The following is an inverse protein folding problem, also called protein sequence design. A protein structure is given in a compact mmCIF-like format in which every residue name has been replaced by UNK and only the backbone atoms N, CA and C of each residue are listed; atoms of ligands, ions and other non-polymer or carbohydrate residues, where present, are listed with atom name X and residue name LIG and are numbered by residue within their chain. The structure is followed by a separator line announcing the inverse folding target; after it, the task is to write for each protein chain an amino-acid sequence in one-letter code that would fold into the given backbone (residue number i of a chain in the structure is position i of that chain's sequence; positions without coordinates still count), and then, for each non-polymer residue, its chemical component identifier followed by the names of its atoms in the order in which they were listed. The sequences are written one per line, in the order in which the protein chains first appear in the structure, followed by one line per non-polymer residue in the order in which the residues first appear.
data_IF_809439995789
#
_entry.id   IF_809439995789
#
_cell.length_a   1.000
_cell.length_b   1.000
_cell.length_c   1.000
_cell.angle_alpha   90.00
_cell.angle_beta   90.00
_cell.angle_gamma   90.00
#
_symmetry.space_group_name_H-M   'P 1'
#
loop_
_entity.id
_entity.type
_entity.pdbx_description
1 polymer ?
#
# COMPACT_ATOMS: atom_id res chain seq x y z
N UNK A 1 15.54 2.63 10.17
CA UNK A 1 15.98 3.77 10.05
C UNK A 1 15.07 4.56 11.01
N UNK A 2 15.96 5.69 11.81
CA UNK A 2 16.17 6.87 12.49
C UNK A 2 16.36 8.10 11.83
N UNK A 3 16.04 8.21 10.65
CA UNK A 3 16.27 9.40 10.41
C UNK A 3 14.91 10.57 9.93
N UNK A 4 15.25 11.28 9.02
CA UNK A 4 14.11 12.49 8.97
C UNK A 4 12.63 12.20 8.73
N UNK A 5 12.62 11.82 7.16
CA UNK A 5 11.45 11.43 7.07
C UNK A 5 10.80 10.26 7.85
N UNK A 6 11.45 8.98 8.45
CA UNK A 6 11.14 8.35 9.01
C UNK A 6 10.83 8.96 10.28
N UNK A 7 11.47 9.46 11.13
CA UNK A 7 10.47 10.45 12.44
C UNK A 7 9.04 11.13 12.09
N UNK A 8 9.00 12.26 10.80
CA UNK A 8 8.40 12.79 11.25
C UNK A 8 7.10 12.08 10.56
N UNK A 9 7.26 10.93 9.37
CA UNK A 9 6.13 10.39 8.78
C UNK A 9 5.82 9.61 9.98
N UNK A 10 6.47 9.04 10.90
CA UNK A 10 5.40 8.30 11.69
C UNK A 10 4.79 9.32 12.55
N UNK A 11 5.43 10.61 12.90
CA UNK A 11 4.69 11.64 13.81
C UNK A 11 3.64 11.93 13.31
N UNK A 12 3.64 12.40 11.87
CA UNK A 12 2.53 12.58 11.04
C UNK A 12 1.05 11.51 11.05
N UNK A 13 1.94 10.59 10.32
CA UNK A 13 0.81 9.33 10.09
C UNK A 13 -0.09 8.74 11.39
N UNK A 14 0.80 8.61 12.59
CA UNK A 14 -0.09 8.03 14.05
C UNK A 14 -0.59 9.20 14.59
N UNK A 15 -0.60 10.47 14.42
CA UNK A 15 -1.26 11.48 14.77
C UNK A 15 -2.85 11.70 13.73
N UNK A 16 -2.83 11.06 12.82
CA UNK A 16 -3.95 11.24 12.20
C UNK A 16 -5.35 10.11 12.88
N UNK A 17 -4.83 9.21 14.06
CA UNK A 17 -5.64 8.95 14.93
C UNK A 17 -6.47 9.99 16.20
N UNK A 18 -5.70 11.03 16.27
CA UNK A 18 -6.21 11.94 17.03
C UNK A 18 -7.56 12.63 16.35
N UNK A 19 -8.15 12.55 15.48
CA UNK A 19 -9.23 13.40 14.30
C UNK A 19 -9.93 12.24 15.35
N UNK A 20 -10.19 11.02 15.77
CA UNK A 20 -11.53 9.99 16.23
C UNK A 20 -12.14 11.04 17.05
N UNK A 21 -13.21 10.98 17.52
CA UNK A 21 -13.56 11.54 18.49
C UNK A 21 -13.81 11.53 19.69
N UNK A 22 -13.37 12.01 20.80
CA UNK A 22 -13.62 11.69 22.32
C UNK A 22 -12.38 10.80 22.89
N UNK A 23 -11.56 9.67 21.81
CA UNK A 23 -10.54 9.09 21.99
C UNK A 23 -9.06 9.48 21.26
N UNK A 24 -9.35 9.75 20.77
CA UNK A 24 -8.17 10.33 19.51
C UNK A 24 -6.81 10.59 20.11
N UNK A 25 -6.89 11.18 20.68
CA UNK A 25 -5.66 11.82 21.76
C UNK A 25 -5.21 10.60 22.46
N UNK A 26 -5.95 10.17 23.11
CA UNK A 26 -5.67 9.02 24.19
C UNK A 26 -4.84 7.71 23.56
N UNK A 27 -5.85 7.58 21.81
CA UNK A 27 -5.42 6.39 21.51
C UNK A 27 -3.61 6.30 20.52
N UNK A 28 -3.27 8.01 20.51
CA UNK A 28 -1.78 8.39 19.82
C UNK A 28 -1.33 8.33 20.85
N UNK A 29 -1.26 8.81 22.43
CA UNK A 29 -0.43 8.64 23.39
C UNK A 29 0.07 7.21 23.58
N UNK A 30 -1.21 6.43 23.47
CA UNK A 30 -1.00 5.29 23.27
C UNK A 30 -0.26 4.34 22.60
N UNK A 31 -0.35 4.86 21.52
CA UNK A 31 0.67 4.21 20.44
C UNK A 31 1.78 4.77 20.38
N UNK A 32 2.40 5.89 20.71
CA UNK A 32 3.61 6.38 21.40
C UNK A 32 4.12 6.07 22.51
N UNK A 33 3.79 5.47 23.75
CA UNK A 33 3.77 4.95 25.15
C UNK A 33 4.82 6.51 25.56
N UNK A 34 4.05 7.50 25.59
CA UNK A 34 4.59 9.09 25.83
C UNK A 34 3.76 10.32 24.86
N UNK A 35 4.12 11.55 25.26
CA UNK A 35 3.55 13.06 24.52
C UNK A 35 3.84 12.77 23.16
N UNK A 36 5.22 12.03 22.55
CA UNK A 36 5.79 12.67 21.27
C UNK A 36 6.21 11.00 20.89
N UNK A 37 6.77 11.20 19.22
CA UNK A 37 7.28 9.58 19.15
C UNK A 37 8.97 9.85 19.66
N UNK A 38 9.16 8.27 20.50
CA UNK A 38 10.52 8.83 21.12
C UNK A 38 11.08 7.26 20.97
N UNK A 39 12.08 7.14 21.49
CA UNK A 39 12.49 5.35 22.18
C UNK A 39 11.12 4.83 22.31
N UNK A 40 10.01 4.71 23.13
CA UNK A 40 9.44 4.09 23.65
C UNK A 40 8.50 3.58 22.00
N UNK A 41 8.40 4.37 21.64
CA UNK A 41 7.67 4.37 19.97
C UNK A 41 8.96 3.43 19.11
N UNK A 42 10.11 3.66 18.99
CA UNK A 42 10.80 3.37 18.08
C UNK A 42 11.13 1.13 18.60
N UNK A 43 11.26 1.47 20.07
CA UNK A 43 11.34 0.40 20.41
C UNK A 43 9.96 -1.08 20.35
N UNK A 44 8.54 -0.69 20.28
CA UNK A 44 7.82 -1.54 19.78
C UNK A 44 7.33 -1.53 18.25
N UNK A 45 7.80 -0.29 17.50
CA UNK A 45 7.35 -0.31 16.06
C UNK A 45 8.66 -1.28 15.53
N UNK A 46 9.46 -1.45 15.87
CA UNK A 46 10.52 -2.67 15.52
C UNK A 46 9.83 -3.87 15.90
N UNK A 47 8.87 -4.30 17.26
CA UNK A 47 8.89 -5.57 17.55
C UNK A 47 7.54 -5.63 16.87
N UNK A 48 6.53 -4.83 16.38
CA UNK A 48 5.65 -4.91 15.90
C UNK A 48 5.92 -5.33 13.80
N UNK A 49 7.30 -4.37 13.39
CA UNK A 49 7.75 -4.55 12.22
C UNK A 49 8.22 -5.83 11.59
N UNK A 50 9.06 -6.44 13.06
CA UNK A 50 9.38 -8.41 13.24
C UNK A 50 8.15 -9.54 13.05
N UNK A 51 7.16 -8.99 13.89
CA UNK A 51 6.14 -9.93 13.79
C UNK A 51 4.93 -10.00 13.10
N UNK A 52 4.52 -8.91 12.53
CA UNK A 52 3.58 -8.42 10.90
C UNK A 52 3.88 -9.66 9.93
N UNK A 53 5.57 -9.77 9.34
CA UNK A 53 5.39 -10.47 8.64
C UNK A 53 5.29 -12.00 8.38
N UNK A 54 5.11 -11.94 9.70
CA UNK A 54 5.16 -13.76 10.53
C UNK A 54 3.06 -13.60 9.88
N UNK A 55 2.44 -12.80 10.61
CA UNK A 55 1.03 -13.33 11.06
C UNK A 55 0.74 -12.92 9.02
N UNK A 56 1.65 -12.35 7.81
CA UNK A 56 1.63 -11.83 6.70
C UNK A 56 1.34 -13.58 6.26
N UNK A 57 2.30 -14.30 6.25
CA UNK A 57 2.49 -15.36 5.73
C UNK A 57 1.63 -16.17 6.35
N UNK A 58 1.19 -16.38 7.29
CA UNK A 58 0.00 -17.44 7.53
C UNK A 58 -1.39 -16.57 6.84
N UNK A 59 -1.60 -15.40 7.02
CA UNK A 59 -2.66 -14.74 5.87
C UNK A 59 -2.95 -15.40 4.22
N UNK A 60 -1.35 -15.24 4.00
CA UNK A 60 -1.06 -15.91 2.78
C UNK A 60 -1.66 -17.11 2.84
N UNK A 61 -1.39 -17.81 3.55
CA UNK A 61 -1.66 -19.39 3.76
C UNK A 61 -3.35 -20.09 3.90
N UNK A 62 -3.92 -18.74 4.68
CA UNK A 62 -5.77 -19.01 4.37
C UNK A 62 -6.21 -18.44 2.98
N UNK A 63 -5.21 -17.20 2.38
CA UNK A 63 -5.52 -16.70 1.08
C UNK A 63 -5.54 -18.06 0.17
N UNK A 64 -4.09 -18.81 -0.11
CA UNK A 64 -4.11 -19.77 -0.75
C UNK A 64 -5.25 -21.00 -0.50
N UNK A 65 -5.35 -20.76 0.86
CA UNK A 65 -6.31 -22.36 1.19
C UNK A 65 -7.79 -21.95 0.42
N UNK A 66 -8.28 -20.80 0.44
CA UNK A 66 -10.07 -20.24 -0.61
C UNK A 66 -9.44 -19.85 -1.53
N UNK A 67 -8.39 -19.51 -2.15
CA UNK A 67 -8.31 -19.88 -3.80
C UNK A 67 -7.68 -21.32 -4.13
N UNK A 68 -7.24 -22.31 -3.36
CA UNK A 68 -7.51 -23.69 -3.48
C UNK A 68 -8.93 -24.51 -3.62
N UNK A 69 -10.50 -23.92 -2.82
CA UNK A 69 -11.39 -24.34 -2.66
C UNK A 69 -12.04 -24.16 -4.36
N UNK A 70 -11.70 -23.08 -4.84
CA UNK A 70 -12.27 -22.72 -6.38
C UNK A 70 -11.62 -22.62 -7.60
N UNK A 71 -10.02 -23.00 -7.19
CA UNK A 71 -9.35 -22.51 -8.29
C UNK A 71 -8.97 -21.23 -8.82
N UNK A 72 -7.83 -21.13 -9.58
CA UNK A 72 -7.32 -19.82 -10.99
C UNK A 72 -8.58 -19.48 -11.64
N UNK A 73 -8.81 -17.96 -11.45
CA UNK A 73 -9.43 -17.50 -12.63
C UNK A 73 -8.92 -17.51 -13.99
N UNK A 74 -9.33 -17.48 -15.28
CA UNK A 74 -8.52 -16.96 -16.38
C UNK A 74 -9.40 -15.17 -17.03
N UNK A 75 -8.49 -15.45 -18.17
CA UNK A 75 -8.89 -14.09 -19.10
C UNK A 75 -10.18 -13.92 -19.54
N UNK A 76 -10.89 -14.98 -19.72
CA UNK A 76 -11.26 -14.69 -20.47
C UNK A 76 -13.06 -14.88 -19.60
N UNK A 77 -12.98 -14.52 -18.25
CA UNK A 77 -14.28 -15.00 -17.02
C UNK A 77 -15.06 -16.21 -16.91
N UNK A 78 -15.09 -17.47 -17.84
CA UNK A 78 -15.56 -18.44 -17.79
C UNK A 78 -15.04 -19.49 -16.74
N UNK A 79 -15.63 -20.52 -16.73
CA UNK A 79 -15.18 -21.80 -16.21
C UNK A 79 -14.01 -22.49 -17.23
N UNK A 80 -12.93 -22.61 -16.43
CA UNK A 80 -11.82 -23.30 -17.39
C UNK A 80 -11.74 -24.68 -17.31
N UNK A 81 -12.69 -25.69 -16.04
CA UNK A 81 -12.35 -27.25 -15.90
C UNK A 81 -12.98 -27.99 -16.75
N UNK A 82 -12.87 -27.64 -18.41
CA UNK A 82 -12.53 -28.79 -19.36
C UNK A 82 -11.54 -28.49 -20.54
N UNK A 83 -10.29 -27.61 -19.99
CA UNK A 83 -9.09 -27.39 -20.02
C UNK A 83 -8.48 -27.03 -18.99
N UNK A 84 -8.22 -27.78 -18.07
CA UNK A 84 -7.35 -27.77 -17.15
C UNK A 84 -5.94 -28.70 -17.53
N UNK A 85 -4.69 -28.01 -17.39
CA UNK A 85 -3.51 -28.29 -17.51
C UNK A 85 -2.72 -28.69 -15.79
N UNK A 86 -1.48 -29.75 -15.63
CA UNK A 86 -1.20 -29.93 -14.30
C UNK A 86 -0.06 -28.46 -14.03
N UNK A 87 -0.35 -27.85 -12.56
CA UNK A 87 0.49 -26.96 -12.16
C UNK A 87 2.24 -27.14 -12.79
N UNK A 88 2.76 -28.32 -12.45
CA UNK A 88 4.48 -29.07 -12.92
C UNK A 88 3.98 -29.32 -14.10
N UNK A 89 4.96 -29.18 -15.54
CA UNK A 89 5.86 -28.20 -15.52
C UNK A 89 5.36 -26.83 -15.96
N UNK A 90 4.57 -26.64 -16.49
CA UNK A 90 3.98 -25.27 -17.09
C UNK A 90 3.99 -24.27 -16.30
N UNK A 91 3.13 -24.24 -15.22
CA UNK A 91 3.03 -22.88 -14.41
C UNK A 91 4.64 -23.04 -13.47
N UNK A 92 4.86 -23.91 -13.53
CA UNK A 92 6.79 -23.83 -12.62
C UNK A 92 8.12 -23.17 -13.12
N UNK A 93 7.72 -23.69 -14.86
CA UNK A 93 8.66 -22.53 -15.34
C UNK A 93 8.10 -21.74 -16.21
N UNK A 94 6.89 -21.25 -15.87
CA UNK A 94 6.83 -19.80 -16.31
C UNK A 94 7.03 -18.77 -14.86
N UNK A 95 6.75 -19.31 -13.57
CA UNK A 95 7.18 -18.82 -12.34
C UNK A 95 8.38 -18.62 -12.21
N UNK A 96 9.04 -19.61 -12.24
CA UNK A 96 10.78 -19.73 -12.76
C UNK A 96 11.22 -18.17 -13.80
N UNK A 97 10.60 -18.32 -14.74
CA UNK A 97 10.87 -16.85 -15.36
C UNK A 97 10.39 -15.37 -15.49
N UNK A 98 9.03 -15.96 -13.93
CA UNK A 98 9.24 -14.79 -13.62
C UNK A 98 9.63 -14.29 -12.32
N UNK A 99 10.19 -14.97 -11.78
CA UNK A 99 11.18 -14.88 -10.47
C UNK A 99 12.75 -14.25 -11.01
N UNK A 100 13.12 -14.58 -12.29
CA UNK A 100 14.13 -14.17 -12.68
C UNK A 100 14.38 -12.97 -13.01
N UNK A 101 13.14 -12.30 -13.46
CA UNK A 101 12.76 -10.93 -14.27
C UNK A 101 12.85 -10.00 -12.99
N UNK A 102 12.04 -10.69 -12.12
CA UNK A 102 12.10 -9.79 -10.94
C UNK A 102 13.49 -9.91 -10.01
N UNK A 103 14.31 -10.47 -9.43
CA UNK A 103 15.51 -10.83 -9.27
C UNK A 103 16.11 -9.75 -9.95
N UNK A 104 16.29 -9.68 -11.63
CA UNK A 104 16.93 -9.27 -12.11
C UNK A 104 16.90 -7.26 -12.23
N UNK A 105 15.14 -7.36 -12.21
CA UNK A 105 14.87 -5.87 -11.79
C UNK A 105 15.30 -5.23 -10.56
N UNK A 106 15.49 -6.13 -9.21
CA UNK A 106 15.01 -5.60 -7.96
C UNK A 106 17.45 -5.59 -7.93
N UNK A 107 17.92 -6.67 -8.67
CA UNK A 107 19.63 -6.39 -8.76
C UNK A 107 19.79 -5.27 -9.61
N UNK A 108 19.53 -4.83 -10.80
CA UNK A 108 19.50 -3.65 -11.17
C UNK A 108 19.66 -1.98 -10.30
N UNK A 109 18.29 -2.36 -9.56
CA UNK A 109 17.72 -1.18 -8.86
C UNK A 109 19.03 -1.48 -7.74
N UNK A 110 19.27 -2.48 -7.01
CA UNK A 110 19.72 -2.10 -5.66
C UNK A 110 21.56 -2.54 -5.94
N UNK A 111 22.00 -2.61 -7.27
CA UNK A 111 23.21 -2.03 -7.96
C UNK A 111 23.86 -1.06 -8.45
N UNK A 112 22.77 -0.36 -9.50
CA UNK A 112 23.03 0.83 -10.52
C UNK A 112 22.74 1.86 -10.18
N UNK A 113 21.28 1.82 -8.88
CA UNK A 113 20.45 2.89 -8.58
C UNK A 113 19.98 2.55 -7.16
N UNK A 114 20.37 2.17 -6.14
CA UNK A 114 19.87 1.74 -4.81
C UNK A 114 19.21 2.97 -4.39
N UNK A 115 19.52 3.94 -4.15
CA UNK A 115 18.56 5.43 -3.80
C UNK A 115 17.47 5.65 -4.49
N UNK A 116 17.39 5.10 -5.73
CA UNK A 116 16.35 6.00 -7.00
C UNK A 116 14.40 5.94 -6.18
N UNK A 117 14.55 5.12 -5.74
CA UNK A 117 12.98 5.23 -4.89
C UNK A 117 13.06 5.54 -3.70
N UNK A 118 13.92 6.03 -2.98
CA UNK A 118 14.10 6.80 -1.89
C UNK A 118 14.14 8.19 -0.87
N UNK A 119 14.46 8.31 0.19
CA UNK A 119 14.64 10.13 0.14
C UNK A 119 15.65 10.36 0.50
N UNK A 120 16.45 11.90 -0.28
CA UNK A 120 17.61 11.81 0.98
C UNK A 120 17.13 12.15 1.92
N UNK A 121 16.49 12.99 2.95
CA UNK A 121 16.25 13.53 3.64
C UNK A 121 16.61 12.18 4.65
N UNK A 122 15.83 10.98 4.46
CA UNK A 122 16.21 10.27 5.45
C UNK A 122 17.78 9.77 5.85
N UNK A 123 19.02 10.36 4.86
CA UNK A 123 19.86 10.11 5.92
C UNK A 123 20.48 10.48 6.55
N UNK A 124 19.66 12.11 6.86
CA UNK A 124 20.39 12.95 7.99
C UNK A 124 19.31 12.00 9.49
N UNK A 125 20.53 12.25 10.39
CA UNK A 125 19.39 11.87 11.51
C UNK A 125 18.02 12.34 11.80
N UNK A 126 17.16 12.10 13.01
CA UNK A 126 15.93 12.49 13.03
C UNK A 126 16.71 14.08 13.85
N UNK A 127 15.41 14.54 13.65
CA UNK A 127 15.25 16.07 14.52
C UNK A 127 14.22 16.67 14.90
N UNK A 128 13.74 16.06 15.80
CA UNK A 128 12.34 16.55 16.51
C UNK A 128 12.28 18.06 16.67
N UNK A 129 13.31 18.75 16.54
CA UNK A 129 12.99 20.39 16.63
C UNK A 129 12.83 20.99 14.97
N UNK A 130 13.14 19.91 13.81
CA UNK A 130 13.16 20.27 12.60
C UNK A 130 12.95 19.47 11.59
N UNK A 131 11.60 19.97 10.81
CA UNK A 131 10.66 19.49 10.20
C UNK A 131 11.53 19.61 8.89
N UNK A 132 12.03 18.80 8.02
CA UNK A 132 12.45 18.95 5.99
C UNK A 132 10.87 19.84 5.92
N UNK A 133 11.58 20.49 4.49
CA UNK A 133 10.79 21.64 3.74
C UNK A 133 9.56 20.76 3.27
N UNK A 134 9.73 19.51 3.14
CA UNK A 134 8.85 18.90 1.95
C UNK A 134 8.39 17.53 2.76
N UNK A 135 7.85 17.02 3.85
CA UNK A 135 7.66 15.72 4.36
C UNK A 135 6.26 15.56 3.35
N UNK A 136 7.02 13.65 3.20
CA UNK A 136 6.05 12.97 2.53
C UNK A 136 6.36 11.45 2.50
N UNK A 137 5.60 10.62 2.33
CA UNK A 137 5.34 9.42 2.87
C UNK A 137 6.56 8.52 1.31
N UNK A 138 6.96 7.34 1.47
CA UNK A 138 7.39 6.85 0.55
C UNK A 138 6.46 6.47 -0.80
N UNK A 139 6.69 6.59 -1.60
CA UNK A 139 6.45 6.40 -3.18
C UNK A 139 5.03 5.88 -3.35
N UNK A 140 4.55 4.29 -2.72
CA UNK A 140 4.11 3.79 -2.99
C UNK A 140 2.71 4.05 -1.73
N UNK A 141 2.73 5.05 -1.08
CA UNK A 141 1.53 6.08 -0.67
C UNK A 141 1.33 6.93 -0.70
N UNK A 142 1.99 7.61 -1.59
CA UNK A 142 1.73 8.74 -2.20
C UNK A 142 -0.02 9.35 -3.10
N UNK A 143 -0.21 8.07 -3.46
CA UNK A 143 -1.77 8.16 -4.27
C UNK A 143 -2.84 8.09 -2.61
N UNK A 144 -2.44 7.96 -1.91
CA UNK A 144 -3.45 7.93 -0.44
C UNK A 144 -3.29 9.03 -0.15
N UNK A 145 -1.77 9.38 0.49
CA UNK A 145 -1.66 10.66 0.94
C UNK A 145 -2.35 12.50 -0.10
N UNK A 146 -2.35 11.88 -1.11
CA UNK A 146 -2.73 12.80 -2.61
C UNK A 146 -4.16 12.99 -1.54
N UNK A 147 -4.99 11.97 -1.43
CA UNK A 147 -6.58 11.83 -1.50
C UNK A 147 -6.44 12.52 -0.09
N UNK A 148 -5.61 12.00 1.28
CA UNK A 148 -6.00 12.76 2.79
C UNK A 148 -5.80 14.10 2.53
N UNK A 149 -4.59 15.17 1.26
CA UNK A 149 -4.70 16.42 1.55
C UNK A 149 -5.88 16.85 0.72
N UNK A 150 -6.37 16.71 -0.12
CA UNK A 150 -7.53 17.09 -0.72
C UNK A 150 -8.79 17.45 -0.19
N UNK A 151 -8.76 17.09 0.98
CA UNK A 151 -9.67 17.25 2.07
C UNK A 151 -9.78 18.51 2.86
N UNK A 152 -10.03 19.12 2.68
CA UNK A 152 -9.86 20.59 4.09
C UNK A 152 -10.48 20.59 5.33
N UNK A 153 -10.32 19.16 5.65
CA UNK A 153 -11.17 18.80 7.05
C UNK A 153 -10.46 17.59 8.03
N UNK A 154 -9.69 17.60 9.23
CA UNK A 154 -8.79 16.60 9.45
C UNK A 154 -9.88 14.82 9.45
N UNK A 155 -10.72 15.19 10.15
CA UNK A 155 -11.58 14.12 10.22
C UNK A 155 -11.71 13.39 8.59
N UNK A 156 -12.57 14.58 7.78
CA UNK A 156 -13.08 13.90 6.19
C UNK A 156 -11.69 13.37 5.77
N UNK A 157 -10.41 13.85 5.35
CA UNK A 157 -9.12 13.67 4.86
C UNK A 157 -8.75 11.90 5.39
N UNK A 158 -9.18 12.06 6.99
CA UNK A 158 -8.70 10.56 7.48
C UNK A 158 -9.60 9.65 6.84
N UNK A 159 -10.81 9.89 7.17
CA UNK A 159 -12.29 9.31 6.48
C UNK A 159 -11.64 8.48 4.79
N UNK A 160 -11.56 9.48 4.24
CA UNK A 160 -10.97 9.46 2.61
C UNK A 160 -10.10 8.75 2.73
N UNK A 161 -8.60 8.75 3.42
CA UNK A 161 -7.88 7.74 3.54
C UNK A 161 -8.30 6.80 3.31
N UNK A 162 -8.49 6.16 4.74
CA UNK A 162 -9.33 4.68 5.31
C UNK A 162 -10.37 4.40 3.89
N UNK A 163 -11.40 5.33 3.40
CA UNK A 163 -12.35 4.63 2.84
C UNK A 163 -11.32 4.15 1.08
N UNK A 164 -10.30 4.47 0.79
CA UNK A 164 -9.40 4.59 -0.42
C UNK A 164 -9.11 3.43 -0.31
N UNK A 165 -8.85 2.21 0.50
CA UNK A 165 -8.40 1.11 0.85
C UNK A 165 -9.88 0.17 0.60
N UNK A 166 -10.45 0.68 1.65
CA UNK A 166 -11.52 -0.10 2.26
C UNK A 166 -13.05 -0.02 1.02
N UNK A 167 -12.68 0.77 0.09
CA UNK A 167 -13.51 0.54 -0.91
C UNK A 167 -13.14 -0.78 -1.55
N UNK A 168 -12.07 -1.63 -2.13
CA UNK A 168 -11.81 -2.81 -2.07
C UNK A 168 -12.80 -3.67 -1.81
N UNK A 169 -12.98 -3.87 -0.78
CA UNK A 169 -13.80 -4.64 0.49
C UNK A 169 -15.39 -5.15 -0.43
N UNK A 170 -15.70 -3.55 -0.89
CA UNK A 170 -17.46 -3.23 -1.22
C UNK A 170 -17.22 -3.57 -2.80
N UNK A 171 -16.07 -3.72 -3.55
CA UNK A 171 -16.09 -4.10 -5.24
C UNK A 171 -16.79 -5.45 -5.92
N UNK A 172 -16.83 -6.44 -4.88
CA UNK A 172 -17.29 -7.12 -5.23
C UNK A 172 -19.66 -7.14 -5.61
N UNK A 173 -19.96 -6.70 -4.45
CA UNK A 173 -21.26 -5.72 -3.87
C UNK A 173 -21.43 -5.01 -5.28
N UNK A 174 -20.55 -4.31 -5.82
CA UNK A 174 -20.58 -3.00 -7.07
C UNK A 174 -20.41 -3.82 -8.64
N UNK A 175 -20.63 -5.36 -8.49
CA UNK A 175 -20.61 -5.57 -9.91
C UNK A 175 -21.85 -5.66 -9.79
N UNK A 176 -22.14 -5.38 -11.23
CA UNK A 176 -23.20 -5.30 -12.53
C UNK A 176 -23.31 -6.10 -13.62
N UNK A 177 -22.16 -6.65 -13.70
CA UNK A 177 -21.93 -7.32 -15.36
C UNK A 177 -22.51 -8.31 -15.14
N UNK A 178 -23.14 -9.26 -16.04
CA UNK A 178 -23.30 -10.79 -16.34
C UNK A 178 -21.87 -11.17 -16.54
N UNK A 179 -20.73 -10.57 -17.42
CA UNK A 179 -19.69 -11.29 -17.22
C UNK A 179 -18.59 -10.61 -16.63
N UNK A 180 -18.19 -11.89 -16.24
CA UNK A 180 -16.87 -11.40 -14.66
C UNK A 180 -16.04 -11.21 -15.61
N UNK A 181 -15.44 -11.09 -16.58
CA UNK A 181 -14.29 -10.37 -16.59
C UNK A 181 -14.66 -8.98 -17.72
N UNK A 182 -12.92 -7.93 -17.34
CA UNK A 182 -13.63 -7.22 -18.56
C UNK A 182 -13.16 -7.12 -19.93
N UNK A 183 -12.17 -8.82 -20.22
CA UNK A 183 -11.91 -8.91 -21.54
C UNK A 183 -13.05 -8.67 -23.06
N UNK A 184 -14.04 -9.10 -22.55
CA UNK A 184 -15.15 -8.35 -23.71
C UNK A 184 -16.20 -7.40 -23.11
N UNK A 185 -15.68 -6.48 -22.44
CA UNK A 185 -16.52 -5.24 -21.92
C UNK A 185 -15.24 -3.58 -22.46
N UNK A 186 -15.69 -3.35 -23.89
CA UNK A 186 -14.92 -2.18 -24.07
C UNK A 186 -15.35 -0.93 -23.11
N UNK A 187 -16.44 -0.55 -22.65
CA UNK A 187 -16.17 0.67 -21.74
C UNK A 187 -15.88 0.18 -20.30
N UNK A 188 -15.45 -0.96 -19.69
CA UNK A 188 -15.35 -1.44 -18.66
C UNK A 188 -13.87 -1.18 -18.95
N UNK A 189 -13.06 -1.66 -20.05
CA UNK A 189 -11.80 -1.38 -20.19
C UNK A 189 -11.34 -0.27 -19.87
N UNK A 190 -12.04 0.40 -20.43
CA UNK A 190 -11.49 1.94 -20.69
C UNK A 190 -12.17 2.90 -19.40
N UNK A 191 -12.78 2.58 -18.84
CA UNK A 191 -12.97 3.43 -17.17
C UNK A 191 -11.77 2.27 -16.30
N UNK A 192 -11.54 1.32 -16.38
CA UNK A 192 -10.12 0.64 -15.93
C UNK A 192 -8.76 1.49 -15.64
N UNK A 193 -8.30 1.77 -17.12
CA UNK A 193 -7.41 2.55 -17.84
C UNK A 193 -7.42 4.12 -17.19
N UNK A 194 -9.03 4.69 -16.96
CA UNK A 194 -8.79 5.59 -16.45
C UNK A 194 -8.74 5.70 -15.02
N UNK A 195 -9.49 5.02 -14.07
CA UNK A 195 -8.68 4.58 -12.77
C UNK A 195 -7.02 4.59 -12.89
N UNK A 196 -6.66 3.48 -13.36
CA UNK A 196 -5.17 3.47 -13.35
C UNK A 196 -4.35 4.87 -13.77
N UNK A 197 -4.21 5.59 -14.78
CA UNK A 197 -4.31 6.87 -14.95
C UNK A 197 -4.22 7.96 -13.68
N UNK A 198 -5.74 7.87 -13.36
CA UNK A 198 -5.79 8.70 -11.95
C UNK A 198 -4.74 8.30 -11.30
N UNK A 199 -4.83 7.15 -10.62
CA UNK A 199 -3.96 6.31 -9.12
C UNK A 199 -2.26 6.75 -9.80
N UNK A 200 -2.34 6.47 -10.92
CA UNK A 200 -0.71 7.53 -11.34
C UNK A 200 -0.61 9.28 -11.06
N UNK A 201 -1.66 10.25 -11.63
CA UNK A 201 -1.83 11.44 -11.51
C UNK A 201 -2.01 11.57 -9.70
N UNK A 202 -2.55 10.84 -9.12
CA UNK A 202 -2.57 11.04 -7.74
C UNK A 202 -1.68 10.71 -6.72
N UNK A 203 -0.83 9.88 -7.41
CA UNK A 203 0.77 9.28 -6.98
C UNK A 203 1.68 10.44 -7.14
N UNK A 204 1.61 10.87 -8.60
CA UNK A 204 2.19 12.68 -9.29
C UNK A 204 1.96 13.51 -7.95
N UNK A 205 0.90 13.97 -8.03
CA UNK A 205 0.02 14.82 -6.92
C UNK A 205 0.90 15.05 -5.77
N UNK A 206 0.74 13.51 -5.22
CA UNK A 206 0.98 13.45 -3.86
C UNK A 206 2.74 13.66 -3.03
N UNK A 207 3.56 13.81 -4.26
CA UNK A 207 4.82 13.90 -4.63
C UNK A 207 5.10 15.92 -4.51
N UNK A 208 4.02 16.94 -4.68
CA UNK A 208 4.30 17.85 -5.02
C UNK A 208 3.89 18.80 -3.52
N UNK A 209 4.72 19.63 -3.94
CA UNK A 209 4.31 21.00 -2.82
C UNK A 209 2.71 20.94 -2.58
N UNK A 210 1.80 21.67 -1.35
CA UNK A 210 0.63 22.02 -1.30
C UNK A 210 0.65 23.34 -1.67
N UNK A 211 0.27 24.07 -2.75
CA UNK A 211 0.32 25.01 -3.45
C UNK A 211 -0.78 25.71 -4.46
#
# INVERSE_FOLDING_TARGET
PWGQMSFWGATVITNLLSAIPYIGTNLVEWIWGGFSVDKATLTRFFAFHFILPFIIAALVMVHLLFLHETGSNNPLGTSSDSDKIPFHPYYTIKDLLGLMLLILLTMTLVLFSPDLLGDPDNYTPANPLSTPPHIKPEWYFLFAYAILRSIPNKLGGVLALVFSILILAIIPMLHTAKQRSMVFRPLSQYLFWILTADLFILTWIGGQPVE
#
